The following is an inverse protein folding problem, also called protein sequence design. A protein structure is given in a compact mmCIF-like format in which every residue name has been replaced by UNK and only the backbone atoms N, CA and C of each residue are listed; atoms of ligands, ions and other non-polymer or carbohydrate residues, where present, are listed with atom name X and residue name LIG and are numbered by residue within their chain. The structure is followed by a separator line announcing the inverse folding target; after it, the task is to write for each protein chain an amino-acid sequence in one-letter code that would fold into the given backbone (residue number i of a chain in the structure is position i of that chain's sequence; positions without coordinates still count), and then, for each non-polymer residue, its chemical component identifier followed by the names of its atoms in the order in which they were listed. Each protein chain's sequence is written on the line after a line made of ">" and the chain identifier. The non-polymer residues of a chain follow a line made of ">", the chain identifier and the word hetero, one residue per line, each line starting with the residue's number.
data_IF_619348712596
#
_entry.id   IF_619348712596
#
_cell.length_a   1.000
_cell.length_b   1.000
_cell.length_c   1.000
_cell.angle_alpha   90.00
_cell.angle_beta   90.00
_cell.angle_gamma   90.00
#
_symmetry.space_group_name_H-M   'P 1'
#
loop_
_entity.id
_entity.type
_entity.pdbx_description
1 polymer ?
#
# COMPACT_ATOMS: atom_id res chain seq x y z
N UNK A 1 10.09 -7.67 -17.88
CA UNK A 1 8.29 -7.55 -18.23
C UNK A 1 7.60 -8.80 -17.66
N UNK A 2 8.16 -9.71 -18.68
CA UNK A 2 7.70 -11.40 -18.53
C UNK A 2 7.71 -11.77 -16.92
N UNK A 3 8.47 -11.60 -16.03
CA UNK A 3 8.53 -11.76 -14.64
C UNK A 3 7.44 -11.40 -14.02
N UNK A 4 6.91 -10.31 -13.89
CA UNK A 4 6.26 -9.04 -13.81
C UNK A 4 4.91 -9.41 -13.71
N UNK A 5 4.33 -9.71 -15.01
CA UNK A 5 3.17 -10.52 -15.03
C UNK A 5 2.84 -11.91 -14.72
N UNK A 6 3.47 -12.65 -15.02
CA UNK A 6 3.51 -14.54 -14.41
C UNK A 6 3.49 -13.71 -13.22
N UNK A 7 3.97 -13.35 -12.13
CA UNK A 7 4.02 -13.11 -10.37
C UNK A 7 2.58 -12.38 -10.05
N UNK A 8 1.93 -11.67 -11.21
CA UNK A 8 0.47 -10.89 -10.96
C UNK A 8 -0.62 -12.22 -11.44
N UNK A 9 -0.27 -12.41 -12.46
CA UNK A 9 -1.22 -13.71 -13.05
C UNK A 9 -1.09 -14.63 -11.73
N UNK A 10 -0.33 -15.25 -11.20
CA UNK A 10 0.02 -16.27 -10.06
C UNK A 10 -0.59 -15.44 -8.45
N UNK A 11 -0.77 -14.35 -8.94
CA UNK A 11 -1.19 -14.20 -6.85
C UNK A 11 -2.44 -13.50 -7.49
N UNK A 12 -2.82 -13.17 -8.75
CA UNK A 12 -4.77 -13.07 -9.30
C UNK A 12 -5.20 -11.77 -8.39
N UNK A 13 -6.16 -11.85 -7.50
CA UNK A 13 -7.30 -11.53 -6.86
C UNK A 13 -6.12 -10.94 -5.25
N UNK A 14 -4.76 -11.76 -5.46
CA UNK A 14 -4.57 -11.29 -3.72
C UNK A 14 -2.76 -9.96 -4.60
N UNK A 15 -3.26 -9.60 -5.87
CA UNK A 15 -2.27 -8.88 -6.21
C UNK A 15 -2.50 -7.71 -5.84
N UNK A 16 -1.90 -6.64 -5.21
CA UNK A 16 -1.14 -5.31 -4.35
C UNK A 16 -2.15 -4.66 -5.04
N UNK A 17 -2.23 -4.60 -5.79
CA UNK A 17 -2.87 -2.94 -6.71
C UNK A 17 -4.56 -3.55 -6.80
N UNK A 18 -4.81 -5.16 -7.08
CA UNK A 18 -6.30 -5.50 -7.02
C UNK A 18 -6.99 -5.38 -5.50
N UNK A 19 -5.70 -5.57 -4.17
CA UNK A 19 -6.52 -5.69 -3.33
C UNK A 19 -7.02 -4.04 -2.90
N UNK A 20 -6.05 -3.24 -3.08
CA UNK A 20 -6.10 -1.46 -3.05
C UNK A 20 -7.02 -0.97 -4.01
N UNK A 21 -7.66 -1.31 -5.04
CA UNK A 21 -8.91 -0.80 -5.82
C UNK A 21 -10.15 -1.71 -4.99
N UNK A 22 -10.35 -3.20 -4.93
CA UNK A 22 -11.48 -4.21 -4.86
C UNK A 22 -12.00 -3.90 -3.57
N UNK A 23 -10.97 -3.44 -2.70
CA UNK A 23 -11.29 -3.56 -0.84
C UNK A 23 -10.99 -2.29 -0.59
N UNK A 24 -9.48 -1.16 -0.78
CA UNK A 24 -9.68 -0.32 -0.29
C UNK A 24 -10.50 0.98 -0.81
N UNK A 25 -10.54 1.18 -2.04
CA UNK A 25 -11.16 1.92 -2.63
C UNK A 25 -12.75 2.08 -2.81
N UNK A 26 -13.46 0.89 -2.94
CA UNK A 26 -14.51 0.46 -2.30
C UNK A 26 -15.39 0.99 -0.99
N UNK A 27 -14.67 1.15 -0.20
CA UNK A 27 -14.58 1.86 1.13
C UNK A 27 -14.59 3.70 0.86
N UNK A 28 -15.21 4.39 2.00
CA UNK A 28 -14.94 5.75 2.54
C UNK A 28 -13.22 6.10 2.85
N UNK A 29 -12.29 6.63 1.84
CA UNK A 29 -11.52 6.47 2.44
C UNK A 29 -11.06 8.59 2.47
N UNK A 30 -9.84 8.36 3.16
CA UNK A 30 -8.81 9.73 2.76
C UNK A 30 -7.83 9.83 2.11
N UNK A 31 -7.12 10.42 1.25
CA UNK A 31 -6.11 10.52 0.66
C UNK A 31 -5.41 10.94 1.99
N UNK A 32 -3.64 10.09 2.22
CA UNK A 32 -2.90 9.87 3.05
C UNK A 32 -1.47 10.33 2.45
N UNK A 33 -0.61 11.26 2.31
CA UNK A 33 0.80 11.93 1.82
C UNK A 33 1.89 11.26 2.27
N UNK A 34 2.72 10.67 1.86
CA UNK A 34 4.11 10.12 2.35
C UNK A 34 4.90 10.67 1.55
N UNK A 35 5.25 12.03 2.28
CA UNK A 35 6.42 12.87 1.47
C UNK A 35 7.90 11.45 0.97
N UNK A 36 7.49 10.58 0.60
CA UNK A 36 9.25 9.68 0.05
C UNK A 36 9.39 9.76 -0.62
N UNK A 37 10.51 8.64 -0.93
CA UNK A 37 10.74 8.98 -2.22
C UNK A 37 10.50 7.66 -3.28
N UNK A 38 9.95 7.84 -4.70
CA UNK A 38 9.51 6.91 -5.24
C UNK A 38 10.27 5.97 -5.98
N UNK A 39 10.68 5.08 -4.93
CA UNK A 39 11.64 4.06 -4.95
C UNK A 39 11.69 3.07 -4.00
N UNK A 40 11.73 1.84 -3.51
CA UNK A 40 11.85 0.92 -2.91
C UNK A 40 12.48 1.46 -1.80
N UNK A 41 11.80 1.50 -0.40
CA UNK A 41 12.39 2.14 0.66
C UNK A 41 12.08 1.04 2.18
N UNK A 42 13.35 1.05 3.02
CA UNK A 42 12.84 0.45 4.18
C UNK A 42 11.98 1.64 4.85
N UNK A 43 11.03 0.88 5.60
CA UNK A 43 9.79 1.27 6.39
C UNK A 43 9.78 0.39 7.38
N UNK A 44 9.85 1.18 8.95
CA UNK A 44 10.37 0.60 9.75
C UNK A 44 8.91 1.19 10.67
N UNK A 45 8.55 -0.01 11.53
CA UNK A 45 7.25 0.71 12.43
C UNK A 45 8.49 0.88 13.95
N UNK A 46 7.81 2.11 14.70
CA UNK A 46 8.69 2.07 16.16
C UNK A 46 7.90 2.45 16.76
N UNK A 47 7.60 1.39 17.90
CA UNK A 47 6.81 1.87 19.32
C UNK A 47 7.43 2.88 19.81
N UNK A 48 7.02 3.75 20.27
CA UNK A 48 7.60 4.99 21.09
C UNK A 48 6.84 5.46 22.83
N UNK A 49 7.07 6.12 23.54
CA UNK A 49 6.31 6.21 24.44
C UNK A 49 4.83 7.52 24.30
N UNK A 50 5.23 7.93 23.04
CA UNK A 50 3.73 8.73 22.19
C UNK A 50 2.93 8.12 21.57
N UNK A 51 2.98 6.79 20.74
CA UNK A 51 2.27 6.29 20.14
C UNK A 51 3.15 5.36 18.88
N UNK A 52 2.84 4.91 18.36
CA UNK A 52 3.72 4.27 17.20
C UNK A 52 3.61 5.50 15.81
N UNK A 53 4.85 4.93 15.70
CA UNK A 53 5.73 6.04 14.58
C UNK A 53 5.92 5.20 12.83
N UNK A 54 6.11 5.07 11.73
CA UNK A 54 6.59 4.77 10.72
C UNK A 54 7.99 5.68 10.03
N UNK A 55 8.90 4.85 10.50
CA UNK A 55 10.18 5.48 10.19
C UNK A 55 10.15 5.24 8.46
N UNK A 56 10.58 6.27 7.77
CA UNK A 56 11.10 5.60 6.18
C UNK A 56 12.06 7.24 5.92
N UNK A 57 13.18 5.83 5.91
CA UNK A 57 14.67 7.27 5.97
C UNK A 57 14.81 7.51 7.07
N UNK A 58 14.86 8.95 6.45
CA UNK A 58 15.13 10.13 7.40
C UNK A 58 14.00 10.92 8.09
N UNK A 59 12.88 10.20 8.01
CA UNK A 59 11.39 10.74 7.79
C UNK A 59 10.48 10.18 8.95
N UNK A 60 9.78 10.48 9.81
CA UNK A 60 8.92 9.74 10.91
C UNK A 60 7.68 10.27 10.75
N UNK A 61 6.71 9.34 10.59
CA UNK A 61 5.31 10.02 9.92
C UNK A 61 4.38 9.15 11.33
N UNK A 62 3.83 9.75 12.21
CA UNK A 62 2.87 9.30 13.71
C UNK A 62 1.44 8.87 12.79
N UNK A 63 1.40 7.66 13.43
CA UNK A 63 0.29 6.70 13.24
C UNK A 63 -0.93 6.95 14.45
N UNK A 64 -1.92 6.49 14.08
CA UNK A 64 -2.80 6.55 15.45
C UNK A 64 -3.05 5.07 16.22
N UNK A 65 -2.59 3.83 15.75
CA UNK A 65 -2.66 2.34 15.91
C UNK A 65 -1.45 2.15 15.27
N UNK A 66 -0.88 0.52 15.33
CA UNK A 66 -0.40 -0.34 14.99
C UNK A 66 -0.95 -0.95 13.81
N UNK A 67 -2.01 -0.82 13.50
CA UNK A 67 -2.80 -1.48 12.37
C UNK A 67 -2.72 -0.64 10.95
N UNK A 68 -2.66 0.53 11.38
CA UNK A 68 -2.54 1.95 10.48
C UNK A 68 -1.01 1.94 10.48
N UNK A 69 -0.01 1.72 11.24
CA UNK A 69 1.35 1.43 10.79
C UNK A 69 2.01 0.70 10.09
N UNK A 70 0.84 -0.39 10.24
CA UNK A 70 1.21 -1.80 9.57
C UNK A 70 0.61 -1.43 7.64
N UNK A 71 -0.70 -1.07 7.55
CA UNK A 71 -1.26 -0.33 6.02
C UNK A 71 0.19 -0.05 5.41
N UNK A 72 0.20 1.13 6.16
CA UNK A 72 0.97 2.81 5.39
C UNK A 72 2.26 1.95 5.31
N UNK A 73 3.17 0.86 6.24
CA UNK A 73 4.26 0.41 5.90
C UNK A 73 4.40 -0.26 4.42
N UNK A 74 3.44 -1.20 4.16
CA UNK A 74 3.23 -1.67 2.19
C UNK A 74 3.64 -0.26 1.64
N UNK A 75 2.69 0.76 1.61
CA UNK A 75 2.59 1.40 0.66
C UNK A 75 4.01 2.45 0.62
N UNK A 76 4.48 2.74 2.04
CA UNK A 76 5.85 3.00 1.93
C UNK A 76 6.82 2.79 1.80
N UNK A 77 6.89 0.85 1.53
CA UNK A 77 8.01 0.32 0.81
C UNK A 77 7.71 0.40 -0.40
N UNK A 78 6.57 0.56 -1.22
CA UNK A 78 6.82 0.56 -2.56
C UNK A 78 6.97 2.37 -3.25
N UNK A 79 7.31 2.76 -2.30
CA UNK A 79 7.61 4.19 -2.65
C UNK A 79 6.07 5.14 -3.03
N UNK A 80 5.17 4.39 -2.16
CA UNK A 80 4.01 4.99 -2.58
C UNK A 80 3.54 6.70 -2.08
N UNK A 81 3.75 8.17 -2.84
CA UNK A 81 3.72 9.10 -2.11
C UNK A 81 2.24 9.59 -1.41
N UNK A 82 1.28 9.02 -2.33
CA UNK A 82 -0.33 9.26 -2.31
C UNK A 82 -1.35 7.84 -1.82
N UNK A 83 -2.07 7.95 -1.10
CA UNK A 83 -1.96 6.61 -0.92
C UNK A 83 -4.02 7.03 -0.04
N UNK A 84 -5.07 5.79 -0.43
CA UNK A 84 -5.97 5.91 0.45
C UNK A 84 -5.86 5.00 1.76
N UNK A 85 -6.47 6.00 2.56
CA UNK A 85 -6.57 4.91 3.96
C UNK A 85 -8.42 5.05 4.41
N UNK A 86 -8.65 3.74 5.11
CA UNK A 86 -10.08 3.66 5.32
C UNK A 86 -10.58 4.87 6.59
N UNK A 87 -11.68 4.99 6.38
CA UNK A 87 -12.16 5.77 7.54
C UNK A 87 -12.34 4.97 8.60
N UNK A 88 -13.05 3.64 8.48
CA UNK A 88 -13.12 2.31 9.36
C UNK A 88 -12.08 1.90 9.87
N UNK A 89 -11.58 2.55 10.95
CA UNK A 89 -10.77 2.11 11.38
C UNK A 89 -10.52 0.07 11.94
N UNK A 90 -11.58 -0.02 11.93
CA UNK A 90 -11.58 -1.74 11.99
C UNK A 90 -11.55 -2.86 10.80
N UNK A 91 -11.59 -1.82 9.85
CA UNK A 91 -11.45 -2.99 8.53
C UNK A 91 -9.60 -2.80 8.49
N UNK A 92 -8.73 -1.74 9.14
CA UNK A 92 -7.54 -1.61 8.67
C UNK A 92 -6.53 -2.32 9.11
N UNK A 93 -7.03 -3.28 10.19
CA UNK A 93 -5.79 -4.42 10.80
C UNK A 93 -5.98 -5.70 9.81
N UNK A 94 -7.39 -5.95 9.15
CA UNK A 94 -7.23 -7.23 8.31
C UNK A 94 -6.70 -6.74 7.13
N UNK A 95 -6.97 -5.33 6.22
CA UNK A 95 -6.44 -4.65 5.02
C UNK A 95 -4.92 -4.89 5.39
N UNK A 96 -4.22 -4.67 5.99
CA UNK A 96 -3.07 -4.78 6.80
C UNK A 96 -2.87 -5.90 6.37
N UNK A 97 -3.09 -7.05 7.12
CA UNK A 97 -2.96 -8.61 7.46
C UNK A 97 -2.81 -8.95 5.89
N UNK A 98 -3.55 -8.52 4.73
CA UNK A 98 -3.73 -9.06 3.56
C UNK A 98 -3.19 -8.23 2.84
N UNK A 99 -2.66 -7.34 2.59
CA UNK A 99 -1.44 -6.41 2.07
C UNK A 99 -0.32 -7.03 2.37
N UNK A 100 -0.16 -7.28 3.67
CA UNK A 100 1.59 -7.55 4.29
C UNK A 100 1.44 -9.17 3.59
N UNK A 101 0.32 -10.14 3.16
CA UNK A 101 0.23 -11.79 2.86
C UNK A 101 0.72 -11.18 1.17
N UNK A 102 0.13 -10.36 0.82
CA UNK A 102 0.27 -10.36 -0.79
C UNK A 102 1.82 -9.74 -0.93
N UNK A 103 2.53 -8.68 -0.27
CA UNK A 103 3.59 -8.80 -0.24
C UNK A 103 4.82 -9.73 0.24
N UNK A 104 4.55 -10.47 1.03
CA UNK A 104 5.60 -11.66 1.25
C UNK A 104 5.46 -12.70 -0.05
N UNK A 105 4.25 -12.99 -0.43
CA UNK A 105 3.85 -13.70 -1.87
C UNK A 105 4.67 -13.14 -2.88
N UNK A 106 4.41 -11.87 -2.96
CA UNK A 106 5.47 -11.41 -4.11
C UNK A 106 6.55 -11.83 -4.17
N UNK A 107 7.29 -11.66 -2.75
CA UNK A 107 8.85 -11.38 -2.73
C UNK A 107 9.24 -13.04 -2.57
N UNK A 108 8.25 -13.91 -2.17
CA UNK A 108 9.10 -14.93 -1.95
C UNK A 108 8.79 -15.86 -3.71
N UNK A 109 7.48 -14.93 -4.77
CA UNK A 109 7.68 -15.37 -5.94
C UNK A 109 8.63 -14.94 -6.77
N UNK A 110 9.02 -13.91 -6.61
CA UNK A 110 9.77 -13.14 -6.95
C UNK A 110 10.97 -13.35 -7.01
N UNK A 111 11.87 -14.03 -5.85
CA UNK A 111 13.13 -14.77 -5.51
C UNK A 111 13.31 -16.19 -6.08
N UNK A 112 12.10 -16.88 -6.16
CA UNK A 112 11.54 -18.42 -6.87
C UNK A 112 12.30 -18.21 -8.25
N UNK A 113 11.82 -16.77 -9.32
CA UNK A 113 12.00 -17.06 -10.33
C UNK A 113 13.16 -16.30 -10.56
N UNK A 114 14.28 -15.27 -9.70
CA UNK A 114 15.19 -15.05 -10.20
C UNK A 114 16.81 -15.93 -9.37
N UNK A 115 16.59 -17.31 -9.24
CA UNK A 115 17.47 -17.67 -8.61
C UNK A 115 18.62 -17.99 -9.50
N UNK A 116 18.68 -18.17 -10.74
CA UNK A 116 19.64 -18.12 -11.76
C UNK A 116 20.30 -17.19 -12.16
N UNK A 117 19.50 -15.16 -11.31
CA UNK A 117 20.10 -14.59 -12.00
C UNK A 117 21.08 -13.88 -10.90
N UNK A 118 22.41 -13.31 -11.93
CA UNK A 118 23.77 -11.99 -11.14
C UNK A 118 22.80 -11.02 -10.53
N UNK A 119 23.25 -10.50 -9.03
CA UNK A 119 22.57 -9.69 -8.68
C UNK A 119 22.82 -8.18 -9.07
N UNK A 120 23.26 -7.64 -10.06
CA UNK A 120 22.88 -6.73 -10.62
C UNK A 120 21.44 -6.33 -11.29
N UNK A 121 21.44 -8.04 -12.38
CA UNK A 121 19.96 -7.94 -12.78
C UNK A 121 18.70 -8.32 -11.69
N UNK A 122 18.99 -8.81 -10.48
CA UNK A 122 18.08 -9.15 -9.70
C UNK A 122 17.74 -7.67 -9.16
N UNK A 123 18.43 -6.67 -8.78
CA UNK A 123 18.56 -5.68 -8.26
C UNK A 123 17.23 -4.58 -9.22
N UNK A 124 17.45 -4.47 -10.91
CA UNK A 124 16.99 -4.09 -11.43
C UNK A 124 15.76 -4.76 -12.12
N UNK A 125 15.32 -5.83 -12.20
CA UNK A 125 13.96 -6.80 -12.35
C UNK A 125 13.09 -6.45 -10.66
N UNK A 126 13.79 -6.30 -9.54
CA UNK A 126 12.84 -6.34 -8.23
C UNK A 126 12.60 -4.53 -8.49
N UNK A 127 13.43 -3.50 -8.84
CA UNK A 127 12.96 -2.09 -8.88
C UNK A 127 11.90 -1.81 -10.03
N UNK A 128 11.87 -2.47 -11.56
CA UNK A 128 11.12 -2.85 -12.09
C UNK A 128 9.75 -3.39 -11.40
N UNK A 129 9.64 -4.77 -10.69
CA UNK A 129 8.54 -4.82 -9.75
C UNK A 129 7.52 -3.97 -9.32
N UNK A 130 8.36 -3.52 -8.80
CA UNK A 130 8.12 -2.36 -7.18
C UNK A 130 7.59 -1.03 -8.36
N UNK A 131 8.29 -0.56 -9.12
CA UNK A 131 8.06 0.22 -10.10
C UNK A 131 6.20 0.34 -10.29
N UNK A 132 6.35 -0.59 -11.47
CA UNK A 132 5.17 -1.83 -11.63
C UNK A 132 3.61 -1.54 -10.41
N UNK A 133 4.30 -2.05 -9.27
CA UNK A 133 2.97 -1.46 -9.04
C UNK A 133 2.53 -0.49 -8.49
N UNK A 134 3.78 0.06 -8.21
CA UNK A 134 3.60 1.83 -7.45
C UNK A 134 2.56 2.70 -8.97
N UNK A 135 2.75 2.30 -10.05
CA UNK A 135 2.45 3.00 -11.20
C UNK A 135 0.79 2.53 -10.78
N UNK A 136 0.46 1.35 -10.83
CA UNK A 136 -1.12 0.30 -10.81
C UNK A 136 -1.93 1.57 -9.83
N UNK A 137 -0.87 1.31 -8.77
CA UNK A 137 -1.40 2.08 -7.29
C UNK A 137 -2.00 3.84 -8.00
N UNK A 138 -0.82 4.24 -8.16
CA UNK A 138 -1.16 5.06 -8.67
C UNK A 138 -2.01 5.68 -9.76
N UNK A 139 -2.43 4.89 -10.72
CA UNK A 139 -3.65 5.47 -11.40
C UNK A 139 -4.66 5.07 -10.75
N UNK A 140 -4.68 4.12 -10.21
CA UNK A 140 -5.97 3.76 -9.39
C UNK A 140 -6.25 5.23 -8.60
N UNK A 141 -5.22 5.88 -8.09
CA UNK A 141 -5.40 6.90 -7.11
C UNK A 141 -5.87 6.88 -5.68
N UNK A 142 -5.36 7.69 -4.79
CA UNK A 142 -5.96 7.88 -3.72
C UNK A 142 -7.57 8.65 -2.83
N UNK A 143 -8.61 8.95 -4.03
CA UNK A 143 -9.34 9.23 -4.36
C UNK A 143 -9.75 10.83 -4.26
N UNK A 144 -10.64 11.53 -3.76
CA UNK A 144 -10.71 12.81 -3.45
C UNK A 144 -10.51 12.88 -2.09
N UNK A 145 -9.50 14.58 -1.90
CA UNK A 145 -8.92 14.40 -0.48
C UNK A 145 -10.10 14.96 0.37
N UNK A 146 -11.54 14.94 0.30
CA UNK A 146 -12.62 14.97 1.25
C UNK A 146 -13.56 13.63 0.78
N UNK A 147 -14.40 13.01 1.47
CA UNK A 147 -15.34 12.02 1.70
C UNK A 147 -16.84 12.87 0.98
N UNK A 148 -16.91 12.37 -0.25
CA UNK A 148 -18.47 13.04 -0.76
C UNK A 148 -19.30 12.48 0.35
N UNK A 149 -20.01 14.11 1.15
CA UNK A 149 -20.55 13.60 1.81
C UNK A 149 -22.30 13.70 0.93
N UNK A 150 -22.97 12.56 1.27
CA UNK A 150 -24.18 12.59 0.09
C UNK A 150 -25.31 13.27 1.42
N UNK A 151 -25.61 14.65 0.94
CA UNK A 151 -26.61 15.74 1.45
C UNK A 151 -27.64 15.21 1.46
N UNK A 152 -28.10 13.85 1.79
CA UNK A 152 -29.53 13.59 2.06
C UNK A 152 -29.74 14.04 3.18
N UNK A 153 -30.21 14.92 3.59
CA UNK A 153 -30.64 15.38 4.69
C UNK A 153 -32.32 15.51 4.21
N UNK A 154 -33.18 14.55 4.43
CA UNK A 154 -34.15 14.72 4.22
C UNK A 154 -34.97 15.89 5.37
N UNK A 155 -34.96 17.12 5.26
CA UNK A 155 -35.79 17.78 6.06
C UNK A 155 -36.98 17.25 5.80
N UNK A 156 -37.58 16.81 7.49
CA UNK A 156 -39.27 16.64 7.51
C UNK A 156 -39.66 17.86 7.35
N UNK A 157 -40.99 17.96 6.42
CA UNK A 157 -41.42 18.74 5.85
C UNK A 157 -42.55 19.05 7.05
N UNK A 158 -43.60 19.66 7.85
CA UNK A 158 -44.30 20.01 9.07
C UNK A 158 -44.43 18.57 9.99
#
# INVERSE_FOLDING_TARGET
>A
MEITAEIRENLGEEWIPNIYQNKVRTQRTRAYRLEITERENRAIIQHTLLGVELKVGNKRFSCPDLSTARYLQIFARLGCSNVAVPYDITKISTLADELESSWHKTLLLFEKMIVDKTSPVRGRMRSGLIKEIRQEIDEIGAGSLMPEFKQSTKQRTS
#
